data_IF_606292416154
#
_entry.id   IF_606292416154
#
_cell.length_a   1.000
_cell.length_b   1.000
_cell.length_c   1.000
_cell.angle_alpha   90.00
_cell.angle_beta   90.00
_cell.angle_gamma   90.00
#
_symmetry.space_group_name_H-M   'P 1'
#
loop_
_entity.id
_entity.type
_entity.pdbx_description
1 polymer ?
#
# COMPACT_ATOMS: atom_id res chain seq x y z
N UNK A 1 -16.12 4.45 -1.03
CA UNK A 1 -16.02 5.85 -1.41
C UNK A 1 -15.02 6.64 -0.55
N UNK A 2 -13.98 7.58 -1.07
CA UNK A 2 -12.99 8.36 -0.36
C UNK A 2 -13.57 9.79 0.09
N UNK A 3 -12.67 10.77 0.75
CA UNK A 3 -13.05 11.97 0.73
C UNK A 3 -11.77 12.79 0.43
N UNK A 4 -12.34 13.80 -0.28
CA UNK A 4 -11.33 14.98 -0.58
C UNK A 4 -11.04 16.10 -0.04
N UNK A 5 -10.41 16.13 0.71
CA UNK A 5 -10.15 17.78 1.44
C UNK A 5 -10.25 19.42 0.80
N UNK A 6 -10.84 20.13 0.45
CA UNK A 6 -10.55 21.05 -0.42
C UNK A 6 -11.16 22.67 0.32
N UNK A 7 -9.95 23.40 0.49
CA UNK A 7 -10.40 24.30 1.61
C UNK A 7 -11.04 24.02 2.70
N UNK A 8 -11.99 24.64 3.15
CA UNK A 8 -12.56 23.78 4.34
C UNK A 8 -13.89 22.84 4.44
N UNK A 9 -13.65 22.14 3.14
CA UNK A 9 -14.55 20.62 2.84
C UNK A 9 -14.01 19.76 2.90
N UNK A 10 -14.70 18.27 3.03
CA UNK A 10 -14.38 17.42 2.59
C UNK A 10 -15.56 16.71 1.48
N UNK A 11 -15.51 16.17 0.56
CA UNK A 11 -15.79 16.19 -0.56
C UNK A 11 -15.98 14.81 -0.99
N UNK A 12 -17.02 13.75 -0.44
CA UNK A 12 -17.16 12.42 -0.81
C UNK A 12 -16.74 12.23 -2.28
N UNK A 13 -16.29 11.63 -2.41
CA UNK A 13 -16.00 10.30 -3.84
C UNK A 13 -15.83 8.77 -4.26
N UNK A 14 -17.32 8.41 -4.89
CA UNK A 14 -16.86 6.99 -5.17
C UNK A 14 -17.90 6.05 -5.69
N UNK A 15 -18.25 4.95 -5.55
CA UNK A 15 -19.60 4.68 -6.01
C UNK A 15 -20.92 5.06 -6.24
N UNK A 16 -21.05 5.75 -7.47
CA UNK A 16 -22.33 6.72 -7.72
C UNK A 16 -24.07 5.99 -6.28
N UNK A 17 -23.36 4.47 -6.51
CA UNK A 17 -24.98 3.84 -5.64
C UNK A 17 -24.45 3.85 -4.10
N UNK A 18 -23.75 4.70 -3.66
CA UNK A 18 -23.29 4.72 -2.20
C UNK A 18 -23.46 5.98 -1.62
N UNK A 19 -22.54 6.94 -2.90
CA UNK A 19 -22.68 8.16 -2.88
C UNK A 19 -22.86 8.98 -4.10
N UNK A 20 -24.48 8.91 -3.84
CA UNK A 20 -25.30 9.74 -5.06
C UNK A 20 -24.59 11.07 -5.39
N UNK A 21 -24.42 11.64 -6.95
CA UNK A 21 -24.09 13.18 -7.40
C UNK A 21 -22.58 13.10 -6.80
N UNK A 22 -22.16 12.31 -5.85
CA UNK A 22 -20.50 12.65 -5.85
C UNK A 22 -19.42 12.94 -7.11
N UNK A 23 -19.98 12.51 -8.14
CA UNK A 23 -19.22 12.15 -9.15
C UNK A 23 -19.54 13.81 -9.91
N UNK A 24 -20.27 14.70 -9.84
CA UNK A 24 -20.88 15.79 -10.01
C UNK A 24 -20.17 17.16 -9.75
N UNK A 25 -19.25 17.31 -8.48
CA UNK A 25 -19.08 17.81 -7.64
C UNK A 25 -17.37 18.53 -8.40
N UNK A 26 -17.91 19.91 -8.86
CA UNK A 26 -16.30 20.63 -9.45
C UNK A 26 -15.50 20.61 -9.19
N UNK A 27 -15.78 20.70 -7.92
CA UNK A 27 -13.93 20.69 -7.04
C UNK A 27 -13.14 19.62 -6.77
N UNK A 28 -13.63 18.43 -7.38
CA UNK A 28 -12.94 17.38 -7.48
C UNK A 28 -12.81 16.92 -9.42
N UNK A 29 -13.25 18.12 -10.63
CA UNK A 29 -12.94 17.76 -11.65
C UNK A 29 -14.18 17.70 -12.47
N UNK A 30 -14.18 17.40 -13.84
CA UNK A 30 -15.26 17.46 -14.68
C UNK A 30 -16.01 16.41 -15.04
N UNK A 31 -17.47 16.40 -15.53
CA UNK A 31 -17.62 15.46 -15.52
C UNK A 31 -17.03 14.43 -16.95
N UNK A 32 -16.86 15.26 -17.63
CA UNK A 32 -15.75 14.86 -18.96
C UNK A 32 -14.63 14.31 -17.96
N UNK A 33 -13.48 14.44 -17.19
CA UNK A 33 -12.66 14.14 -16.60
C UNK A 33 -12.34 13.06 -15.91
N UNK A 34 -13.66 12.78 -15.47
CA UNK A 34 -14.15 11.29 -14.86
C UNK A 34 -14.85 10.31 -15.60
N UNK A 35 -15.40 10.90 -16.99
CA UNK A 35 -15.36 9.84 -17.89
C UNK A 35 -14.14 9.32 -18.56
N UNK A 36 -13.45 10.40 -18.65
CA UNK A 36 -11.92 10.06 -19.11
C UNK A 36 -11.43 9.03 -18.32
N UNK A 37 -10.95 9.38 -17.13
CA UNK A 37 -10.96 8.41 -15.95
C UNK A 37 -11.19 6.86 -16.02
N UNK A 38 -12.78 6.77 -15.94
CA UNK A 38 -13.36 5.70 -16.13
C UNK A 38 -12.95 4.79 -17.67
N UNK A 39 -12.65 5.58 -18.88
CA UNK A 39 -12.20 5.21 -20.06
C UNK A 39 -10.90 4.92 -19.81
N UNK A 40 -10.15 5.46 -19.26
CA UNK A 40 -8.99 4.92 -18.90
C UNK A 40 -8.41 3.86 -18.34
N UNK A 41 -9.48 3.49 -17.22
CA UNK A 41 -9.85 2.21 -16.34
C UNK A 41 -9.55 1.14 -17.42
N UNK A 42 -10.18 1.00 -18.53
CA UNK A 42 -10.61 0.13 -19.21
C UNK A 42 -9.55 0.09 -20.71
N UNK A 43 -8.84 0.95 -20.87
CA UNK A 43 -8.09 1.00 -22.59
C UNK A 43 -7.04 0.32 -22.07
N UNK A 44 -6.49 -0.06 -23.94
CA UNK A 44 -5.02 -0.52 -23.61
C UNK A 44 -4.21 0.64 -23.39
N UNK A 45 -2.80 0.07 -22.98
CA UNK A 45 -2.11 1.28 -22.24
C UNK A 45 -0.82 0.75 -23.58
N UNK A 46 -0.25 2.01 -23.65
CA UNK A 46 0.59 1.63 -24.77
C UNK A 46 2.03 1.34 -23.27
N UNK A 47 3.13 0.89 -24.32
CA UNK A 47 4.27 0.21 -23.54
C UNK A 47 5.23 1.66 -22.96
N UNK A 48 5.74 1.22 -22.04
CA UNK A 48 7.21 2.27 -21.19
C UNK A 48 6.46 3.68 -21.21
N UNK A 49 5.32 3.81 -20.44
CA UNK A 49 4.97 5.06 -19.98
C UNK A 49 4.46 4.77 -18.70
N UNK A 50 5.33 6.32 -17.92
CA UNK A 50 4.53 6.21 -16.72
C UNK A 50 2.75 6.17 -16.11
N UNK A 51 1.92 5.86 -15.19
CA UNK A 51 0.94 6.00 -14.64
C UNK A 51 0.42 7.70 -14.78
N UNK A 52 1.24 8.46 -14.11
CA UNK A 52 1.19 9.96 -14.41
C UNK A 52 0.56 10.74 -15.82
N UNK A 53 1.99 10.09 -16.57
CA UNK A 53 1.46 10.52 -17.73
C UNK A 53 0.70 9.96 -18.69
N UNK A 54 0.37 8.86 -18.49
CA UNK A 54 -0.97 7.93 -19.07
C UNK A 54 -2.22 8.81 -18.48
N UNK A 55 -2.12 9.05 -17.48
CA UNK A 55 -3.34 10.46 -16.98
C UNK A 55 -4.16 11.03 -17.31
N UNK A 56 -2.35 11.92 -17.75
CA UNK A 56 -2.26 13.43 -18.14
C UNK A 56 -2.88 12.78 -19.44
N UNK A 57 -2.48 11.99 -20.68
CA UNK A 57 -2.86 11.97 -21.94
C UNK A 57 -3.74 11.64 -21.88
N UNK A 58 -4.68 11.21 -20.83
CA UNK A 58 -6.06 10.34 -21.13
C UNK A 58 -7.17 11.65 -20.85
N UNK A 59 -6.98 12.78 -20.83
CA UNK A 59 -7.41 14.70 -20.19
C UNK A 59 -7.72 14.15 -18.61
N UNK A 60 -7.71 13.46 -17.99
CA UNK A 60 -8.11 13.27 -16.27
C UNK A 60 -7.76 14.95 -15.86
N UNK A 61 -7.33 15.63 -16.16
CA UNK A 61 -7.49 17.16 -15.85
C UNK A 61 -7.67 17.11 -14.13
N UNK A 62 -7.98 18.05 -14.06
CA UNK A 62 -8.37 18.27 -12.26
C UNK A 62 -8.97 16.82 -11.35
N UNK A 63 -9.42 16.11 -12.07
CA UNK A 63 -9.41 14.87 -11.27
C UNK A 63 -8.61 14.32 -10.98
N UNK A 64 -7.50 14.21 -12.13
CA UNK A 64 -5.98 13.77 -11.75
C UNK A 64 -5.37 14.47 -10.75
N UNK A 65 -5.36 16.15 -10.66
CA UNK A 65 -4.54 16.13 -9.64
C UNK A 65 -4.91 16.30 -8.35
N UNK A 66 -6.32 16.13 -8.41
CA UNK A 66 -7.30 16.52 -6.99
C UNK A 66 -7.79 15.57 -6.27
N UNK A 67 -7.22 13.92 -7.07
CA UNK A 67 -7.87 13.01 -6.45
C UNK A 67 -7.06 11.83 -6.46
N UNK A 68 -6.76 11.68 -8.06
CA UNK A 68 -6.59 10.27 -8.54
C UNK A 68 -4.83 10.56 -8.19
N UNK A 69 -4.43 11.47 -8.00
CA UNK A 69 -3.01 11.89 -7.73
C UNK A 69 -2.14 11.82 -6.46
N UNK A 70 -3.33 12.51 -5.56
CA UNK A 70 -3.12 12.71 -4.09
C UNK A 70 -3.49 11.19 -3.98
N UNK A 71 -4.28 9.82 -3.93
CA UNK A 71 -4.93 8.96 -3.40
C UNK A 71 -4.06 7.96 -3.81
N UNK A 72 -3.46 7.82 -5.25
CA UNK A 72 -1.86 7.29 -5.84
C UNK A 72 -0.71 6.91 -5.11
N UNK A 73 -0.58 8.35 -5.02
CA UNK A 73 0.46 8.57 -3.83
C UNK A 73 0.79 7.95 -2.71
N UNK A 74 -0.48 7.76 -1.79
CA UNK A 74 -0.62 7.48 -0.86
C UNK A 74 -0.69 5.33 -1.22
N UNK A 75 -1.13 5.33 -2.54
CA UNK A 75 -1.25 4.10 -2.44
C UNK A 75 0.39 3.25 -2.55
N UNK A 76 1.22 4.05 -4.09
CA UNK A 76 2.61 3.43 -3.92
C UNK A 76 3.39 3.89 -2.95
N UNK A 77 3.10 5.20 -2.26
CA UNK A 77 4.29 5.99 -1.81
C UNK A 77 5.40 6.65 -2.65
N UNK A 78 5.23 6.67 -3.83
CA UNK A 78 5.52 7.57 -4.96
C UNK A 78 4.60 8.33 -5.78
N UNK A 79 5.46 9.54 -6.17
CA UNK A 79 5.09 10.00 -7.26
C UNK A 79 4.48 8.78 -8.39
N UNK A 80 3.02 8.84 -9.21
CA UNK A 80 2.40 8.46 -10.01
C UNK A 80 3.26 8.28 -11.67
N UNK A 81 4.12 9.40 -11.51
CA UNK A 81 5.27 9.32 -12.66
C UNK A 81 6.57 9.14 -12.50
N UNK A 82 6.33 7.99 -11.12
CA UNK A 82 7.83 7.10 -11.03
C UNK A 82 7.57 5.67 -11.14
N UNK A 83 5.88 5.71 -11.66
CA UNK A 83 4.98 4.17 -11.68
C UNK A 83 4.68 3.90 -12.81
N UNK A 84 4.67 2.54 -13.30
CA UNK A 84 4.12 2.17 -14.98
C UNK A 84 2.86 2.18 -15.04
N UNK A 85 2.37 2.57 -16.10
CA UNK A 85 0.64 2.37 -16.07
C UNK A 85 0.04 1.55 -16.32
N UNK A 86 0.57 0.08 -16.27
CA UNK A 86 -0.48 -1.04 -17.19
C UNK A 86 -0.26 -1.41 -15.17
N UNK A 87 0.71 -1.62 -14.80
CA UNK A 87 0.54 -1.94 -13.19
C UNK A 87 0.08 -1.31 -12.57
N UNK A 88 -0.06 0.50 -12.91
CA UNK A 88 -0.75 1.34 -11.93
C UNK A 88 -2.36 0.79 -12.42
N UNK A 89 -2.78 1.01 -13.83
CA UNK A 89 -4.38 0.69 -14.09
C UNK A 89 -4.77 -0.93 -13.50
N UNK A 90 -3.92 -1.84 -13.04
CA UNK A 90 -4.51 -3.20 -12.17
C UNK A 90 -4.75 -2.63 -10.94
N UNK A 91 -4.44 -1.81 -10.33
CA UNK A 91 -4.12 -1.51 -8.75
C UNK A 91 -5.41 -0.69 -9.19
N UNK A 92 -5.15 0.38 -10.02
CA UNK A 92 -6.81 1.04 -10.01
C UNK A 92 -7.73 0.49 -10.06
N UNK A 93 -7.79 -0.71 -10.73
CA UNK A 93 -8.87 -1.69 -11.32
C UNK A 93 -9.54 -1.89 -9.73
N UNK A 94 -8.41 -2.98 -9.32
CA UNK A 94 -8.58 -3.59 -7.95
C UNK A 94 -9.24 -2.75 -7.00
N UNK A 95 -8.87 -1.09 -6.47
CA UNK A 95 -9.67 0.06 -5.75
C UNK A 95 -11.22 -0.17 -6.53
N UNK A 96 -11.60 -0.14 -7.57
CA UNK A 96 -12.76 0.24 -8.21
C UNK A 96 -13.91 -0.68 -8.10
N UNK A 97 -13.08 -1.89 -8.22
CA UNK A 97 -14.26 -3.24 -8.04
C UNK A 97 -13.77 -3.65 -6.84
N UNK A 98 -13.03 -3.92 -6.12
CA UNK A 98 -13.07 -4.26 -4.63
C UNK A 98 -13.94 -3.76 -3.94
N UNK A 99 -14.07 -4.33 -2.50
CA UNK A 99 -13.72 -3.77 -1.16
C UNK A 99 -13.45 -4.05 -0.57
N UNK A 100 -12.47 -2.87 0.04
CA UNK A 100 -11.15 -2.55 1.15
C UNK A 100 -12.08 -3.16 2.73
N UNK A 101 -11.03 -4.42 3.36
CA UNK A 101 -11.24 -4.55 4.60
C UNK A 101 -10.30 -4.78 5.23
N UNK A 102 -10.25 -4.52 6.52
CA UNK A 102 -9.12 -4.94 7.83
C UNK A 102 -9.94 -6.28 8.91
N UNK A 103 -9.04 -6.84 9.29
CA UNK A 103 -9.79 -7.82 10.10
C UNK A 103 -10.14 -7.41 11.44
N UNK A 104 -11.14 -7.94 12.36
CA UNK A 104 -11.35 -6.97 13.53
C UNK A 104 -10.59 -7.08 14.24
N UNK A 105 -9.65 -7.71 14.55
CA UNK A 105 -8.30 -7.52 15.21
C UNK A 105 -6.73 -7.15 14.68
N UNK A 106 -6.72 -6.55 13.37
CA UNK A 106 -5.23 -6.05 12.74
C UNK A 106 -5.28 -7.37 11.92
N UNK A 107 -4.15 -6.78 10.79
CA UNK A 107 -4.34 -7.49 9.67
C UNK A 107 -2.94 -8.30 10.38
N UNK A 108 -2.44 -8.64 11.24
CA UNK A 108 -1.80 -9.75 12.10
C UNK A 108 -2.42 -11.44 12.03
N UNK A 109 -3.54 -10.87 12.19
CA UNK A 109 -4.50 -12.24 12.18
C UNK A 109 -4.21 -13.06 10.80
N UNK A 110 -3.94 -13.12 10.03
CA UNK A 110 -3.85 -13.79 8.56
C UNK A 110 -2.58 -14.04 9.13
N UNK A 111 -1.36 -13.73 9.67
CA UNK A 111 0.29 -14.03 9.39
C UNK A 111 -0.07 -15.23 10.65
N UNK A 112 -0.64 -14.53 11.71
CA UNK A 112 -1.34 -15.79 13.04
C UNK A 112 -1.92 -16.99 12.74
N UNK A 113 -3.20 -16.58 11.45
CA UNK A 113 -3.62 -18.03 11.24
C UNK A 113 -3.08 -19.04 10.13
N UNK A 114 -2.41 -18.87 9.80
CA UNK A 114 -1.15 -19.26 8.54
C UNK A 114 -0.44 -19.84 10.03
N UNK A 115 0.32 -19.14 10.64
CA UNK A 115 1.61 -20.20 11.50
C UNK A 115 0.99 -21.12 12.41
N UNK A 116 -0.47 -20.90 12.68
CA UNK A 116 -0.66 -21.87 13.32
C UNK A 116 -1.29 -23.13 12.42
N UNK A 117 -0.92 -23.63 11.65
CA UNK A 117 -1.07 -24.49 11.08
C UNK A 117 0.61 -25.51 10.24
N UNK A 118 1.66 -24.72 10.71
CA UNK A 118 2.62 -25.11 10.02
C UNK A 118 3.42 -25.83 11.62
N UNK A 119 3.46 -26.88 11.65
CA UNK A 119 4.16 -28.04 12.63
C UNK A 119 5.73 -27.47 13.14
N UNK A 120 6.34 -27.44 12.13
CA UNK A 120 7.86 -26.59 12.21
C UNK A 120 7.86 -25.10 11.76
N UNK A 121 8.13 -24.65 12.47
CA UNK A 121 8.25 -23.00 12.67
C UNK A 121 9.27 -22.46 14.18
N UNK A 122 10.52 -22.10 13.29
CA UNK A 122 11.21 -21.46 14.12
C UNK A 122 11.47 -20.26 13.94
N UNK A 123 11.71 -19.51 15.14
CA UNK A 123 11.50 -18.17 15.46
C UNK A 123 12.32 -17.44 16.26
N UNK A 124 13.23 -16.52 15.39
CA UNK A 124 14.55 -16.21 16.19
C UNK A 124 15.34 -16.59 15.36
N UNK A 125 15.38 -17.51 14.29
CA UNK A 125 16.28 -18.04 13.90
C UNK A 125 16.71 -17.10 12.48
N UNK A 126 18.01 -16.92 12.48
CA UNK A 126 18.04 -15.88 11.23
C UNK A 126 19.07 -16.74 10.25
N UNK A 127 18.63 -16.86 8.99
CA UNK A 127 19.28 -17.41 8.11
C UNK A 127 20.00 -16.34 7.45
N UNK A 128 21.72 -16.87 7.50
CA UNK A 128 22.64 -15.64 7.14
C UNK A 128 23.30 -16.23 5.72
N UNK A 129 23.33 -17.09 5.51
CA UNK A 129 23.56 -17.62 4.26
C UNK A 129 23.32 -18.96 4.00
N UNK A 130 23.30 -18.91 2.21
CA UNK A 130 23.02 -20.64 1.39
C UNK A 130 24.19 -21.06 1.02
N UNK A 131 24.66 -22.07 0.81
CA UNK A 131 25.75 -23.13 0.48
C UNK A 131 25.10 -24.22 0.10
N UNK A 132 25.34 -24.34 -1.69
CA UNK A 132 24.01 -25.84 -2.25
C UNK A 132 22.96 -25.86 -1.45
N UNK A 133 22.53 -26.45 -0.76
CA UNK A 133 21.43 -27.44 -0.22
C UNK A 133 21.35 -27.14 1.46
N UNK A 134 22.06 -26.23 1.72
CA UNK A 134 22.80 -26.25 3.55
C UNK A 134 21.99 -24.56 3.75
N UNK A 135 21.33 -24.21 4.69
CA UNK A 135 21.47 -23.22 5.15
C UNK A 135 21.75 -22.72 6.46
N UNK A 136 23.51 -21.62 6.42
CA UNK A 136 23.58 -21.23 7.57
C UNK A 136 22.89 -20.08 8.26
N UNK A 137 22.78 -20.71 9.39
CA UNK A 137 21.59 -19.93 10.22
C UNK A 137 22.23 -19.24 11.69
N UNK A 138 21.71 -18.60 12.46
CA UNK A 138 22.10 -17.92 13.40
C UNK A 138 22.30 -18.96 14.85
N UNK A 139 21.52 -20.23 14.63
CA UNK A 139 21.64 -21.54 15.62
C UNK A 139 22.30 -22.87 15.20
N UNK A 140 23.07 -22.81 13.70
CA UNK A 140 23.63 -24.01 13.68
C UNK A 140 23.06 -24.10 11.62
N UNK A 141 23.29 -25.37 11.20
CA UNK A 141 23.11 -25.52 9.59
C UNK A 141 21.64 -26.08 9.48
N UNK A 142 20.82 -26.18 8.74
CA UNK A 142 19.76 -26.62 8.44
C UNK A 142 20.05 -27.67 6.78
N UNK A 143 20.26 -28.56 6.35
CA UNK A 143 20.09 -29.00 5.22
C UNK A 143 18.53 -29.44 5.22
N UNK A 144 17.95 -29.19 3.46
CA UNK A 144 17.58 -29.35 3.06
C UNK A 144 17.27 -29.71 1.19
N UNK A 145 16.08 -30.47 0.99
CA UNK A 145 16.07 -31.06 -0.70
C UNK A 145 16.16 -29.85 -1.37
N UNK A 146 14.93 -29.04 -0.95
CA UNK A 146 14.70 -27.35 -1.74
C UNK A 146 14.80 -26.28 -0.96
N UNK A 147 14.93 -24.94 -1.81
CA UNK A 147 15.18 -23.71 -0.74
C UNK A 147 14.05 -22.56 -1.39
N UNK A 148 13.27 -22.34 -0.03
CA UNK A 148 12.47 -21.21 -0.56
C UNK A 148 12.76 -19.98 0.19
N UNK A 149 13.56 -18.41 -0.83
CA UNK A 149 13.49 -17.66 0.19
C UNK A 149 12.29 -16.83 -0.49
N UNK A 150 11.40 -16.62 1.17
CA UNK A 150 10.75 -15.57 0.99
C UNK A 150 11.08 -14.15 2.00
N UNK A 151 12.22 -13.77 1.79
CA UNK A 151 12.36 -12.52 2.61
C UNK A 151 12.22 -11.24 1.91
N UNK A 152 12.18 -10.24 2.43
CA UNK A 152 12.52 -8.54 1.93
C UNK A 152 13.13 -8.69 0.42
N UNK A 153 13.31 -7.81 -0.33
CA UNK A 153 13.78 -7.62 -1.81
C UNK A 153 15.64 -7.65 -1.41
N UNK A 154 15.72 -6.63 -0.62
CA UNK A 154 17.27 -6.97 0.46
C UNK A 154 17.65 -8.15 0.22
N UNK A 155 17.38 -8.77 1.47
CA UNK A 155 17.49 -9.76 2.31
C UNK A 155 17.84 -10.68 1.41
N UNK A 156 16.69 -11.28 0.14
CA UNK A 156 16.67 -12.01 -1.15
C UNK A 156 17.99 -11.78 -1.61
N UNK A 157 17.72 -10.66 -2.39
CA UNK A 157 19.29 -10.49 -3.20
C UNK A 157 20.59 -10.44 -2.27
N UNK A 158 20.79 -10.41 -1.04
CA UNK A 158 22.00 -10.91 -0.32
C UNK A 158 22.50 -12.19 -0.52
N UNK A 159 21.32 -12.94 -0.20
CA UNK A 159 21.39 -14.13 0.32
C UNK A 159 21.94 -15.05 -1.16
N UNK A 160 20.95 -14.54 -2.41
CA UNK A 160 21.35 -14.71 -3.25
C UNK A 160 22.37 -14.26 -4.26
N UNK A 161 23.48 -13.65 -3.53
CA UNK A 161 23.94 -12.78 -4.57
C UNK A 161 24.24 -11.87 -5.80
N UNK A 162 22.47 -11.39 -5.58
CA UNK A 162 22.36 -10.24 -6.87
C UNK A 162 22.55 -9.46 -6.89
N UNK A 163 22.85 -8.69 -7.90
CA UNK A 163 24.00 -7.60 -8.23
C UNK A 163 22.85 -6.56 -8.01
N UNK A 164 21.67 -6.51 -8.18
CA UNK A 164 20.60 -5.97 -8.73
C UNK A 164 19.43 -6.10 -7.48
N UNK A 165 18.93 -5.14 -6.58
CA UNK A 165 17.57 -4.86 -5.84
C UNK A 165 17.00 -3.96 -6.32
N UNK A 166 15.34 -4.51 -6.17
CA UNK A 166 14.30 -3.47 -6.57
C UNK A 166 14.39 -2.14 -5.50
N UNK A 167 14.15 -0.78 -6.10
CA UNK A 167 14.55 0.33 -5.48
C UNK A 167 12.90 0.10 -4.40
N UNK A 168 13.15 0.52 -3.29
CA UNK A 168 12.26 0.50 -2.05
C UNK A 168 11.08 1.70 -1.61
N UNK A 169 9.87 1.86 -1.60
CA UNK A 169 9.83 2.91 -1.05
C UNK A 169 9.06 2.90 0.15
N UNK A 170 9.37 3.87 1.22
CA UNK A 170 9.68 4.12 2.53
C UNK A 170 8.15 5.17 3.31
N UNK A 171 7.71 4.35 4.39
CA UNK A 171 6.52 5.21 4.61
C UNK A 171 6.29 5.24 6.33
N UNK A 172 6.24 6.29 6.83
CA UNK A 172 5.70 5.98 8.22
C UNK A 172 4.01 5.90 8.64
N UNK A 173 3.33 5.20 9.25
CA UNK A 173 2.71 5.24 9.69
C UNK A 173 2.32 6.00 11.02
N UNK A 174 1.21 6.84 11.20
CA UNK A 174 0.77 7.75 12.66
C UNK A 174 -0.43 7.12 13.25
N UNK A 175 -0.54 6.84 14.41
CA UNK A 175 -1.80 6.53 15.29
C UNK A 175 -1.86 7.73 16.32
N UNK A 176 -2.85 8.11 16.38
CA UNK A 176 -2.95 9.40 17.57
C UNK A 176 -4.69 9.09 17.79
N UNK A 177 -5.15 9.05 18.93
CA UNK A 177 -6.27 8.84 20.06
C UNK A 177 -6.73 10.50 19.91
N UNK A 178 -8.42 10.28 20.16
CA UNK A 178 -9.16 11.49 20.30
C UNK A 178 -10.52 10.67 20.72
N UNK A 179 -11.42 11.60 21.91
CA UNK A 179 -12.55 11.56 22.54
C UNK A 179 -13.31 11.99 21.53
N UNK A 180 -13.26 12.83 20.99
CA UNK A 180 -14.05 13.49 19.01
C UNK A 180 -13.94 12.85 18.16
N UNK A 181 -14.67 12.35 17.71
CA UNK A 181 -14.29 11.23 16.10
C UNK A 181 -14.37 12.73 14.94
N UNK A 182 -13.38 12.64 14.71
CA UNK A 182 -13.40 13.86 13.36
C UNK A 182 -13.91 13.72 12.05
N UNK A 183 -13.95 11.94 11.44
CA UNK A 183 -14.92 11.32 10.50
C UNK A 183 -16.49 11.53 10.46
N UNK A 184 -16.82 10.38 11.53
CA UNK A 184 -18.53 10.21 11.61
C UNK A 184 -18.74 9.54 10.21
N UNK A 185 -18.03 8.82 9.18
CA UNK A 185 -18.31 8.44 8.35
C UNK A 185 -17.49 7.11 8.04
N UNK A 186 -16.13 6.82 9.08
CA UNK A 186 -15.04 5.47 8.51
C UNK A 186 -14.77 5.74 7.04
N UNK A 187 -14.65 6.99 6.19
CA UNK A 187 -13.73 7.02 4.84
C UNK A 187 -12.30 7.69 5.09
N UNK A 188 -11.74 7.06 4.01
CA UNK A 188 -10.04 7.49 3.62
C UNK A 188 -10.50 9.27 3.23
N UNK A 189 -9.83 9.69 3.87
CA UNK A 189 -9.30 11.32 3.53
C UNK A 189 -7.87 11.25 2.71
N UNK A 190 -8.22 11.87 1.51
CA UNK A 190 -7.04 12.91 0.67
C UNK A 190 -6.97 14.39 1.03
N UNK A 191 -5.54 14.98 1.06
CA UNK A 191 -5.54 16.37 0.50
C UNK A 191 -5.44 16.03 -1.01
N UNK A 192 -6.69 17.22 -1.35
CA UNK A 192 -6.57 17.48 -2.84
C UNK A 192 -6.02 18.86 -3.59
N UNK A 193 -5.29 19.53 -2.32
CA UNK A 193 -4.52 20.60 -2.54
C UNK A 193 -2.95 20.48 -2.03
N UNK A 194 -2.79 19.05 -2.00
CA UNK A 194 -1.59 18.80 -1.19
C UNK A 194 -0.75 19.77 -0.65
N UNK A 195 -1.45 20.19 1.16
CA UNK A 195 -1.32 21.16 1.79
C UNK A 195 -0.19 20.91 2.62
N UNK A 196 -0.08 19.57 2.51
CA UNK A 196 0.85 19.33 3.68
C UNK A 196 1.64 17.93 3.23
N UNK A 197 2.28 17.12 4.49
CA UNK A 197 2.96 16.07 4.58
C UNK A 197 2.25 14.16 4.22
N UNK A 198 1.36 14.79 4.46
CA UNK A 198 0.39 13.31 4.98
C UNK A 198 -0.56 13.26 3.58
N UNK A 199 -0.08 11.80 2.98
CA UNK A 199 -1.02 10.90 1.93
C UNK A 199 -2.30 10.61 2.37
N UNK A 200 -2.38 10.24 3.34
CA UNK A 200 -4.00 10.21 3.70
C UNK A 200 -4.26 9.65 5.12
N UNK A 201 -5.28 9.94 5.84
CA UNK A 201 -5.95 9.42 6.98
C UNK A 201 -7.27 8.95 6.54
N UNK A 202 -7.72 8.25 8.08
CA UNK A 202 -8.99 7.81 8.69
C UNK A 202 -9.01 7.43 9.86
N UNK A 203 -9.96 7.29 10.20
CA UNK A 203 -10.27 7.19 11.63
C UNK A 203 -10.84 5.22 11.68
N UNK A 204 -9.81 4.62 11.93
CA UNK A 204 -9.37 3.36 11.28
C UNK A 204 -10.21 2.71 12.71
N UNK A 205 -10.70 3.38 13.91
CA UNK A 205 -11.79 2.54 14.58
C UNK A 205 -13.19 2.55 14.36
N UNK A 206 -13.81 3.49 12.95
CA UNK A 206 -15.02 3.20 12.26
C UNK A 206 -14.93 1.79 12.00
N UNK A 207 -13.84 1.61 11.20
CA UNK A 207 -14.10 0.31 10.68
C UNK A 207 -14.02 -0.96 11.76
N UNK A 208 -13.48 -0.95 12.50
CA UNK A 208 -13.52 -2.01 13.66
C UNK A 208 -13.59 -1.20 14.64
N UNK A 209 -14.37 -1.50 15.97
CA UNK A 209 -14.69 -0.93 17.03
C UNK A 209 -13.94 -1.35 18.20
N UNK A 210 -12.93 -2.42 18.07
CA UNK A 210 -12.02 -3.50 18.54
C UNK A 210 -10.77 -2.71 18.87
N UNK A 211 -10.56 -1.25 17.67
CA UNK A 211 -9.38 -1.00 17.80
C UNK A 211 -9.16 0.44 18.68
N UNK A 212 -9.79 0.83 19.41
CA UNK A 212 -9.78 1.93 20.69
C UNK A 212 -10.87 0.89 21.52
N UNK A 213 -10.96 2.33 22.50
CA UNK A 213 -11.11 1.62 23.50
C UNK A 213 -12.51 2.42 23.78
N UNK A 214 -13.94 2.08 24.55
CA UNK A 214 -15.02 3.07 24.48
C UNK A 214 -14.76 4.48 24.65
N UNK A 215 -15.52 5.64 24.00
CA UNK A 215 -15.48 7.05 24.14
C UNK A 215 -14.20 7.22 23.34
N UNK A 216 -13.17 6.94 23.35
CA UNK A 216 -11.71 7.17 22.45
C UNK A 216 -12.06 6.46 20.60
N UNK A 217 -11.53 7.07 19.95
CA UNK A 217 -10.94 6.76 18.11
C UNK A 217 -9.63 7.17 18.27
N UNK A 218 -9.54 6.22 16.61
CA UNK A 218 -8.15 5.92 16.79
C UNK A 218 -7.98 6.31 15.02
N UNK A 219 -7.17 7.31 15.15
CA UNK A 219 -6.90 7.93 13.81
C UNK A 219 -5.42 7.46 13.64
N UNK A 220 -5.54 6.48 11.96
CA UNK A 220 -4.44 6.29 11.58
C UNK A 220 -4.14 7.10 10.26
N UNK A 221 -2.84 7.79 10.11
CA UNK A 221 -2.48 8.47 8.69
C UNK A 221 -1.26 7.83 8.41
N UNK A 222 -0.69 8.23 6.84
CA UNK A 222 0.49 7.94 6.39
C UNK A 222 1.10 8.80 6.19
N UNK A 223 2.23 8.99 5.99
CA UNK A 223 3.48 10.10 5.42
C UNK A 223 4.46 9.41 4.54
N UNK A 224 5.55 10.77 4.11
CA UNK A 224 6.87 9.89 3.92
C UNK A 224 7.83 9.99 5.20
N UNK A 225 9.02 9.34 5.39
CA UNK A 225 9.79 9.22 5.78
C UNK A 225 10.43 10.81 6.48
N UNK A 226 11.07 11.12 7.65
CA UNK A 226 11.40 12.00 8.32
C UNK A 226 10.47 13.65 8.28
N UNK A 227 9.00 12.81 8.53
CA UNK A 227 8.09 14.27 9.02
C UNK A 227 7.91 13.66 9.97
N UNK A 228 7.80 15.47 11.18
CA UNK A 228 7.52 15.54 12.39
C UNK A 228 6.14 14.58 12.80
N UNK A 229 5.68 14.71 14.47
CA UNK A 229 4.62 14.51 14.38
C UNK A 229 3.97 15.70 14.59
N UNK A 230 4.16 17.37 14.83
CA UNK A 230 3.65 18.81 14.63
C UNK A 230 3.13 18.63 13.38
N UNK A 231 3.95 18.58 12.36
CA UNK A 231 3.75 18.42 10.70
C UNK A 231 2.30 17.77 10.56
N UNK A 232 2.53 16.41 10.53
CA UNK A 232 1.15 15.49 10.63
C UNK A 232 0.20 16.29 11.16
N UNK A 233 0.06 16.59 12.64
CA UNK A 233 -1.33 17.06 13.22
C UNK A 233 -1.06 18.43 12.78
N UNK A 234 -0.94 19.59 12.24
CA UNK A 234 -1.05 20.56 11.70
C UNK A 234 -1.84 20.30 10.04
N UNK A 235 -1.55 19.41 9.65
CA UNK A 235 -1.76 18.89 8.26
C UNK A 235 -3.03 18.22 8.40
N UNK A 236 -3.09 17.61 9.65
CA UNK A 236 -4.52 16.83 9.77
C UNK A 236 -5.43 17.83 10.49
N UNK A 237 -5.08 18.75 10.98
CA UNK A 237 -6.26 19.87 11.47
C UNK A 237 -6.69 20.71 10.36
N UNK A 238 -6.03 20.23 9.31
CA UNK A 238 -6.46 21.30 7.65
C UNK A 238 -7.05 20.23 7.31
N UNK A 239 -6.74 18.92 6.83
CA UNK A 239 -7.71 17.71 6.40
C UNK A 239 -8.69 17.36 7.04
N UNK A 240 -8.98 17.38 7.98
CA UNK A 240 -10.01 17.02 9.25
C UNK A 240 -11.02 18.37 9.05
N UNK A 241 -10.17 19.40 9.13
CA UNK A 241 -11.00 20.79 9.45
C UNK A 241 -11.39 20.63 11.47
N UNK A 242 -10.98 19.90 12.11
CA UNK A 242 -10.70 20.17 13.70
C UNK A 242 -9.43 20.85 14.15
N UNK A 243 -9.44 20.74 15.28
CA UNK A 243 -8.02 20.98 15.64
C UNK A 243 -7.41 20.16 16.55
N UNK A 244 -6.46 19.45 16.56
CA UNK A 244 -5.64 18.41 16.49
C UNK A 244 -4.64 18.31 17.60
N UNK A 245 -4.71 19.54 18.52
CA UNK A 245 -3.79 20.02 19.62
C UNK A 245 -3.92 18.84 20.57
N UNK A 246 -4.90 18.55 20.78
CA UNK A 246 -5.03 17.75 22.49
C UNK A 246 -5.27 16.09 21.13
N UNK A 247 -4.60 15.75 20.18
CA UNK A 247 -4.65 14.78 19.73
C UNK A 247 -3.08 13.48 20.45
N UNK A 248 -3.56 12.57 21.10
CA UNK A 248 -2.17 12.03 21.86
C UNK A 248 -1.56 11.01 20.40
N UNK A 249 -0.79 11.05 20.29
CA UNK A 249 -0.21 10.31 19.73
C UNK A 249 0.55 8.82 20.36
N UNK A 250 -0.16 7.73 19.69
CA UNK A 250 0.04 6.24 20.66
C UNK A 250 0.86 5.64 19.86
N UNK A 251 1.26 5.59 19.06
CA UNK A 251 1.93 4.80 18.59
C UNK A 251 2.91 5.77 16.78
N UNK A 252 3.98 5.17 16.49
CA UNK A 252 4.52 5.82 14.96
C UNK A 252 5.26 4.69 14.76
N UNK A 253 5.05 4.26 13.41
CA UNK A 253 5.79 2.80 12.98
C UNK A 253 6.15 3.66 11.90
N UNK A 254 7.57 3.57 11.64
CA UNK A 254 8.54 3.72 10.68
C UNK A 254 8.89 2.30 10.00
N UNK A 255 8.02 2.54 8.39
CA UNK A 255 9.12 1.56 7.47
C UNK A 255 9.77 2.08 6.57
N UNK A 256 11.14 1.81 6.51
CA UNK A 256 12.27 2.26 5.34
C UNK A 256 11.75 1.98 4.24
N UNK A 257 11.82 0.26 3.99
CA UNK A 257 11.23 -0.36 2.83
C UNK A 257 10.09 -0.99 2.87
N UNK A 258 8.62 -0.44 2.50
CA UNK A 258 7.54 -0.80 2.92
C UNK A 258 7.02 -1.22 1.44
N UNK A 259 7.25 -0.78 0.43
CA UNK A 259 6.55 -1.18 -0.79
C UNK A 259 7.75 -0.97 -2.15
N UNK A 260 7.70 -2.07 -2.93
CA UNK A 260 8.89 -2.38 -4.15
C UNK A 260 8.16 -0.99 -5.14
N UNK A 261 9.04 -0.38 -5.61
CA UNK A 261 8.84 0.54 -6.68
C UNK A 261 8.29 -0.31 -8.14
N UNK A 262 7.80 -0.40 -8.87
CA UNK A 262 7.70 -0.77 -10.44
C UNK A 262 7.30 -0.02 -11.15
N UNK A 263 8.74 0.48 -11.61
CA UNK A 263 9.26 1.14 -12.32
C UNK A 263 8.77 1.31 -13.75
N UNK A 264 8.94 2.35 -14.73
CA UNK A 264 8.36 2.14 -15.85
C UNK A 264 9.42 1.15 -16.71
N UNK A 265 8.99 0.05 -17.43
CA UNK A 265 9.73 -0.81 -18.46
C UNK A 265 10.05 -2.10 -17.90
N UNK A 266 9.76 -2.40 -16.15
CA UNK A 266 9.98 -3.07 -15.50
C UNK A 266 8.45 -4.46 -15.84
N UNK A 267 9.05 -6.12 -16.04
CA UNK A 267 8.33 -6.81 -16.21
C UNK A 267 8.03 -7.04 -14.54
N UNK A 268 5.99 -7.12 -15.07
CA UNK A 268 5.24 -7.46 -13.61
C UNK A 268 6.10 -8.53 -12.87
N UNK A 269 5.60 -9.57 -13.63
CA UNK A 269 6.39 -11.26 -12.89
C UNK A 269 7.81 -11.43 -13.61
N UNK A 270 8.45 -11.65 -11.96
CA UNK A 270 10.25 -12.45 -12.09
C UNK A 270 10.24 -14.29 -12.10
N UNK A 271 11.03 -14.68 -12.61
CA UNK A 271 11.05 -16.47 -12.61
C UNK A 271 11.30 -16.62 -11.02
N UNK A 272 10.09 -17.25 -10.39
CA UNK A 272 10.79 -18.10 -9.22
C UNK A 272 11.52 -18.88 -8.65
N UNK A 273 11.80 -19.62 -9.82
CA UNK A 273 12.96 -20.53 -9.87
C UNK A 273 14.31 -20.02 -9.98
N UNK A 274 15.42 -19.96 -9.15
CA UNK A 274 16.61 -19.41 -9.26
C UNK A 274 17.68 -20.98 -9.60
N UNK A 275 17.45 -21.94 -9.75
CA UNK A 275 17.96 -22.86 -9.73
C UNK A 275 17.26 -24.63 -9.39
N UNK A 276 17.75 -25.05 -9.66
CA UNK A 276 16.74 -26.90 -9.46
C UNK A 276 16.49 -27.36 -8.07
N UNK A 277 17.29 -26.31 -7.02
CA UNK A 277 16.80 -26.86 -5.66
C UNK A 277 16.30 -25.38 -4.88
N UNK A 278 16.69 -24.58 -5.55
CA UNK A 278 16.17 -22.70 -5.03
C UNK A 278 15.63 -22.12 -5.75
N UNK A 279 14.42 -21.56 -5.01
CA UNK A 279 13.60 -20.37 -5.03
C UNK A 279 13.33 -19.20 -4.46
N UNK A 280 12.66 -18.34 -4.62
CA UNK A 280 12.37 -17.03 -4.30
C UNK A 280 10.73 -16.28 -4.48
N UNK A 281 10.31 -16.25 -3.39
CA UNK A 281 9.02 -15.51 -3.83
C UNK A 281 8.96 -14.38 -2.62
N UNK A 282 8.02 -13.07 -2.90
CA UNK A 282 7.80 -12.02 -2.24
C UNK A 282 6.61 -11.22 -3.29
N UNK A 283 6.58 -9.96 -2.63
CA UNK A 283 5.98 -8.91 -3.19
C UNK A 283 6.66 -8.33 -4.49
N UNK A 284 7.71 -8.21 -4.36
CA UNK A 284 9.34 -7.41 -4.88
C UNK A 284 9.55 -8.65 -6.50
N UNK A 285 8.69 -9.92 -6.72
CA UNK A 285 8.86 -11.05 -7.44
C UNK A 285 7.67 -10.51 -8.57
N UNK A 286 6.43 -10.31 -8.44
CA UNK A 286 5.44 -10.11 -8.71
C UNK A 286 4.53 -8.54 -8.85
N UNK A 287 3.71 -8.52 -8.67
CA UNK A 287 2.27 -7.70 -8.13
C UNK A 287 2.78 -6.70 -7.09
N UNK A 288 3.35 -5.76 -6.77
CA UNK A 288 3.80 -5.48 -5.24
C UNK A 288 2.24 -5.08 -4.53
N UNK A 289 2.61 -6.12 -3.79
CA UNK A 289 1.08 -6.31 -3.00
C UNK A 289 0.65 -7.39 -1.89
N UNK A 290 -0.07 -7.78 -1.13
CA UNK A 290 -0.39 -9.08 -0.03
C UNK A 290 -0.80 -9.83 -1.02
N UNK A 291 -1.58 -9.74 -1.92
CA UNK A 291 -2.26 -10.58 -2.98
C UNK A 291 -0.69 -11.20 -3.72
N UNK A 292 -0.06 -10.45 -4.29
CA UNK A 292 1.20 -10.61 -5.32
C UNK A 292 1.97 -11.54 -4.32
N UNK A 293 2.31 -10.77 -3.22
CA UNK A 293 2.97 -12.13 -2.00
C UNK A 293 2.34 -13.47 -2.03
N UNK A 294 1.37 -13.38 -1.75
CA UNK A 294 0.12 -14.90 -1.47
C UNK A 294 0.69 -15.52 -2.67
N UNK A 295 0.16 -14.82 -4.09
CA UNK A 295 0.20 -15.50 -5.38
C UNK A 295 1.70 -16.35 -5.37
N UNK A 296 3.17 -15.68 -5.55
CA UNK A 296 4.10 -15.87 -5.86
C UNK A 296 4.74 -17.26 -4.73
N UNK A 297 4.66 -17.27 -3.58
CA UNK A 297 4.53 -18.00 -2.90
C UNK A 297 3.86 -19.27 -2.96
N UNK A 298 2.57 -19.31 -3.83
CA UNK A 298 1.73 -20.67 -4.30
C UNK A 298 2.13 -20.77 -5.78
N UNK A 299 2.84 -20.12 -6.19
CA UNK A 299 3.74 -20.57 -7.68
C UNK A 299 4.89 -21.02 -7.83
N UNK A 300 5.90 -20.92 -5.96
CA UNK A 300 6.83 -21.58 -5.45
C UNK A 300 6.79 -22.86 -5.47
N UNK A 301 5.67 -23.21 -4.45
CA UNK A 301 5.10 -24.66 -4.20
C UNK A 301 4.49 -25.26 -4.93
N UNK A 302 3.98 -25.07 -6.04
CA UNK A 302 4.05 -25.45 -7.15
C UNK A 302 5.03 -26.39 -7.70
N UNK A 303 5.98 -24.84 -7.68
CA UNK A 303 7.29 -25.83 -8.46
C UNK A 303 8.13 -26.22 -7.98
N UNK A 304 7.94 -26.67 -6.67
CA UNK A 304 8.35 -27.77 -5.81
C UNK A 304 8.45 -29.12 -5.58
N UNK A 305 6.54 -28.84 -5.67
CA UNK A 305 6.00 -30.59 -5.41
C UNK A 305 5.62 -31.05 -6.38
N UNK A 306 6.02 -30.44 -7.99
CA UNK A 306 5.95 -31.31 -9.08
C UNK A 306 7.24 -31.41 -9.82
#
# INVERSE_FOLDING_TARGET
>A
VIEVSLGTERIALGDPRKAPFSALHRGTGSLNEKVNFARFIFSKLKREQSLGQALRNAGCGTTYERVIRPFLQGVFFADPDQVDAHYGQIVIRSFVTGSPGIPKFGVGQLSQALASRISDLQLNVRAERIVGNTVQTSVGEFDARDILIATDATTASQLLELGQVCRMQGCVTWYHATDLNPSGTGRLIIDGQKRGPVFNSLTISDISKAYAPSGMNLISSTTDLGTTDSEVRRHLSTMWGVETRDWQLIAKYEIASALPLHEVGKTLTQPTKISDHLYVAGDHRTVPSQQGALFSGSLAAQLILN
#
